data_IF_018892991120
#
_entry.id   IF_018892991120
#
_cell.length_a   1.000
_cell.length_b   1.000
_cell.length_c   1.000
_cell.angle_alpha   90.00
_cell.angle_beta   90.00
_cell.angle_gamma   90.00
#
_symmetry.space_group_name_H-M   'P 1'
#
loop_
_entity.id
_entity.type
_entity.pdbx_description
1 polymer ?
#
# COMPACT_ATOMS: atom_id res chain seq x y z
N UNK A 1 7.14 -16.01 -8.76
CA UNK A 1 6.61 -16.02 -7.37
C UNK A 1 6.31 -14.23 -7.08
N UNK A 2 6.80 -13.27 -7.46
CA UNK A 2 6.27 -11.95 -6.77
C UNK A 2 4.81 -11.12 -7.86
N UNK A 3 4.91 -12.32 -8.86
CA UNK A 3 3.07 -12.23 -10.11
C UNK A 3 2.51 -12.60 -9.42
N UNK A 4 2.09 -13.51 -8.41
CA UNK A 4 1.62 -14.77 -8.19
C UNK A 4 1.19 -15.69 -9.35
N UNK A 5 2.04 -15.98 -9.75
CA UNK A 5 2.02 -16.90 -10.97
C UNK A 5 1.83 -18.21 -10.52
N UNK A 6 1.51 -19.41 -11.12
CA UNK A 6 1.54 -20.93 -10.19
C UNK A 6 2.81 -21.51 -10.71
N UNK A 7 3.59 -22.38 -10.09
CA UNK A 7 5.19 -22.93 -9.87
C UNK A 7 5.20 -23.65 -11.33
N UNK A 8 3.64 -23.74 -12.01
CA UNK A 8 4.16 -24.56 -12.96
C UNK A 8 4.06 -23.46 -14.18
N UNK A 9 3.41 -22.36 -14.12
CA UNK A 9 3.48 -21.21 -15.32
C UNK A 9 5.28 -20.88 -15.22
N UNK A 10 5.33 -20.44 -13.76
CA UNK A 10 6.98 -20.24 -13.42
C UNK A 10 8.71 -20.81 -14.32
N UNK A 11 8.08 -22.25 -13.69
CA UNK A 11 8.90 -23.44 -14.33
C UNK A 11 9.07 -23.52 -15.75
N UNK A 12 7.56 -23.43 -16.43
CA UNK A 12 7.62 -22.67 -18.25
C UNK A 12 8.33 -21.51 -18.71
N UNK A 13 8.12 -20.71 -17.92
CA UNK A 13 8.67 -19.27 -18.23
C UNK A 13 10.34 -19.69 -18.20
N UNK A 14 10.87 -19.74 -17.34
CA UNK A 14 12.51 -20.27 -16.49
C UNK A 14 12.91 -21.17 -18.18
N UNK A 15 12.34 -22.48 -17.94
CA UNK A 15 12.70 -23.01 -19.56
C UNK A 15 12.95 -22.58 -20.54
N UNK A 16 11.56 -21.59 -21.17
CA UNK A 16 11.59 -20.77 -22.19
C UNK A 16 12.46 -19.90 -22.11
N UNK A 17 13.25 -19.34 -20.95
CA UNK A 17 13.89 -18.06 -21.33
C UNK A 17 15.79 -18.77 -21.28
N UNK A 18 15.96 -19.96 -20.22
CA UNK A 18 17.13 -20.66 -20.73
C UNK A 18 17.03 -20.92 -21.89
N UNK A 19 16.36 -21.65 -23.01
CA UNK A 19 16.32 -21.49 -24.06
C UNK A 19 16.99 -20.55 -25.38
N UNK A 20 16.69 -19.72 -24.80
CA UNK A 20 16.68 -18.43 -25.37
C UNK A 20 18.44 -17.60 -24.84
N UNK A 21 19.00 -17.67 -23.56
CA UNK A 21 20.21 -17.44 -22.56
C UNK A 21 21.37 -17.35 -23.94
N UNK A 22 21.95 -16.53 -23.90
CA UNK A 22 23.39 -16.62 -24.71
C UNK A 22 24.30 -15.76 -23.88
N UNK A 23 25.82 -16.29 -24.27
CA UNK A 23 27.08 -15.53 -23.25
C UNK A 23 26.78 -13.77 -23.67
N UNK A 24 27.32 -13.13 -22.52
CA UNK A 24 26.96 -11.73 -22.71
C UNK A 24 25.50 -11.19 -22.76
N UNK A 25 24.33 -12.00 -22.34
CA UNK A 25 23.19 -11.13 -22.17
C UNK A 25 23.04 -10.42 -21.04
N UNK A 26 22.13 -9.33 -21.17
CA UNK A 26 22.15 -8.48 -20.02
C UNK A 26 20.64 -9.11 -19.34
N UNK A 27 20.81 -8.70 -17.98
CA UNK A 27 19.92 -8.75 -17.11
C UNK A 27 18.53 -8.57 -17.30
N UNK A 28 18.76 -6.76 -17.98
CA UNK A 28 17.46 -6.55 -18.59
C UNK A 28 16.68 -7.06 -19.70
N UNK A 29 17.59 -7.82 -20.81
CA UNK A 29 16.91 -8.20 -21.71
C UNK A 29 16.96 -9.39 -21.55
N UNK A 30 16.35 -10.49 -20.25
CA UNK A 30 16.33 -11.66 -19.60
C UNK A 30 14.96 -11.30 -19.23
N UNK A 31 14.97 -10.19 -17.85
CA UNK A 31 13.74 -9.96 -17.89
C UNK A 31 12.47 -9.55 -18.69
N UNK A 32 13.40 -8.21 -19.79
CA UNK A 32 12.38 -8.34 -21.12
C UNK A 32 11.32 -9.51 -21.39
N UNK A 33 12.44 -10.68 -22.00
CA UNK A 33 11.85 -12.01 -22.44
C UNK A 33 10.78 -12.89 -21.34
N UNK A 34 11.36 -12.92 -20.40
CA UNK A 34 10.59 -13.17 -19.01
C UNK A 34 8.92 -12.90 -18.98
N UNK A 35 9.23 -11.20 -19.03
CA UNK A 35 7.87 -10.53 -19.17
C UNK A 35 7.02 -10.70 -20.42
N UNK A 36 7.94 -10.69 -21.64
CA UNK A 36 6.77 -11.09 -22.76
C UNK A 36 6.25 -12.55 -22.66
N UNK A 37 6.66 -13.66 -22.24
CA UNK A 37 6.61 -14.97 -22.07
C UNK A 37 5.21 -14.70 -21.04
N UNK A 38 5.54 -14.22 -20.48
CA UNK A 38 4.42 -14.32 -18.90
C UNK A 38 3.12 -13.59 -19.40
N UNK A 39 3.39 -12.39 -20.36
CA UNK A 39 2.58 -11.39 -20.81
C UNK A 39 1.30 -12.42 -22.03
N UNK A 40 1.72 -13.27 -22.58
CA UNK A 40 1.87 -14.11 -23.52
C UNK A 40 0.85 -15.48 -22.97
N UNK A 41 1.10 -15.64 -21.44
CA UNK A 41 0.55 -16.95 -20.98
C UNK A 41 -0.62 -16.65 -20.27
N UNK A 42 -0.37 -15.25 -19.42
CA UNK A 42 -1.22 -14.93 -18.10
C UNK A 42 -1.41 -13.13 -18.03
N UNK A 43 -2.16 -12.84 -18.67
CA UNK A 43 -2.33 -11.08 -18.59
C UNK A 43 -2.36 -10.49 -17.25
N UNK A 44 -3.03 -11.44 -16.45
CA UNK A 44 -3.23 -11.07 -14.69
C UNK A 44 -1.79 -11.26 -14.41
N UNK A 45 -1.23 -12.10 -14.14
CA UNK A 45 0.28 -12.20 -13.47
C UNK A 45 1.03 -11.53 -14.26
N UNK A 46 0.95 -10.95 -15.80
CA UNK A 46 2.03 -9.45 -16.30
C UNK A 46 1.61 -8.48 -15.90
N UNK A 47 0.16 -8.18 -15.50
CA UNK A 47 -0.46 -7.02 -14.88
C UNK A 47 0.32 -6.82 -13.45
N UNK A 48 0.30 -7.70 -12.39
CA UNK A 48 0.75 -7.37 -11.54
C UNK A 48 2.13 -7.44 -10.96
N UNK A 49 2.94 -8.19 -12.22
CA UNK A 49 4.25 -8.04 -12.17
C UNK A 49 4.88 -6.40 -12.81
N UNK A 50 3.78 -6.04 -13.11
CA UNK A 50 4.57 -4.00 -13.88
C UNK A 50 3.80 -3.47 -12.81
N UNK A 51 2.48 -3.99 -11.72
CA UNK A 51 2.14 -3.10 -11.00
C UNK A 51 3.12 -2.61 -10.18
N UNK A 52 3.87 -3.51 -9.43
CA UNK A 52 5.10 -3.30 -8.46
C UNK A 52 6.00 -2.25 -8.85
N UNK A 53 6.39 -2.20 -10.40
CA UNK A 53 7.07 -0.98 -10.77
C UNK A 53 6.40 0.25 -11.34
N UNK A 54 5.22 -0.13 -11.82
CA UNK A 54 4.58 1.21 -11.53
C UNK A 54 4.22 2.08 -10.25
N UNK A 55 4.01 1.44 -9.29
CA UNK A 55 4.18 2.26 -7.51
C UNK A 55 5.39 2.38 -7.13
N UNK A 56 6.39 1.68 -7.70
CA UNK A 56 8.05 2.31 -7.60
C UNK A 56 7.95 3.49 -8.26
N UNK A 57 7.64 4.44 -9.73
CA UNK A 57 7.37 5.14 -10.13
C UNK A 57 6.41 6.72 -9.88
N UNK A 58 5.61 6.41 -8.53
CA UNK A 58 4.97 7.23 -8.75
C UNK A 58 5.19 8.73 -7.84
N UNK A 59 6.76 8.32 -7.30
CA UNK A 59 7.15 9.57 -6.96
C UNK A 59 7.78 10.54 -7.89
N UNK A 60 8.67 11.72 -7.36
CA UNK A 60 9.24 11.98 -6.61
C UNK A 60 9.06 12.03 -4.82
N UNK A 61 7.49 12.67 -5.39
CA UNK A 61 6.67 13.08 -3.83
C UNK A 61 5.61 11.62 -3.50
N UNK A 62 5.29 11.90 -2.45
CA UNK A 62 4.03 10.97 -1.46
C UNK A 62 2.71 11.10 -2.42
N UNK A 63 1.87 12.38 -2.64
CA UNK A 63 0.90 12.62 -3.14
C UNK A 63 0.38 12.09 -4.27
N UNK A 64 1.05 11.09 -5.33
CA UNK A 64 0.65 10.21 -6.13
C UNK A 64 0.06 9.25 -5.57
N UNK A 65 0.53 8.30 -4.61
CA UNK A 65 0.18 7.56 -4.09
C UNK A 65 -0.74 7.93 -3.03
N UNK A 66 -1.17 8.83 -2.36
CA UNK A 66 -1.76 9.44 -1.56
C UNK A 66 -2.99 9.22 -2.54
N UNK A 67 -3.20 9.61 -3.77
CA UNK A 67 -4.16 10.12 -4.78
C UNK A 67 -4.45 8.29 -4.93
N UNK A 68 -3.60 7.74 -5.16
CA UNK A 68 -4.02 6.07 -5.52
C UNK A 68 -4.89 5.23 -3.99
N UNK A 69 -4.54 5.72 -3.23
CA UNK A 69 -4.63 4.90 -1.96
C UNK A 69 -6.31 5.60 -1.47
N UNK A 70 -6.47 7.23 -1.71
CA UNK A 70 -8.03 7.90 -2.04
C UNK A 70 -8.62 6.67 -3.13
N UNK A 71 -8.03 6.48 -4.29
CA UNK A 71 -9.18 5.53 -5.23
C UNK A 71 -9.09 4.51 -5.35
N UNK A 72 -8.53 3.65 -4.42
CA UNK A 72 -8.90 2.21 -3.80
C UNK A 72 -9.58 2.39 -2.85
N UNK A 73 -9.38 3.07 -2.18
CA UNK A 73 -10.56 3.23 -0.77
C UNK A 73 -11.94 3.54 -1.41
N UNK A 74 -11.92 4.54 -2.54
CA UNK A 74 -13.51 4.93 -3.10
C UNK A 74 -14.00 3.70 -4.00
N UNK A 75 -12.91 2.66 -4.58
CA UNK A 75 -13.69 1.31 -5.14
C UNK A 75 -14.18 0.88 -4.54
N UNK A 76 -13.55 0.67 -3.27
CA UNK A 76 -14.09 -0.10 -2.08
C UNK A 76 -15.59 0.27 -1.29
N UNK A 77 -15.93 1.59 -1.68
CA UNK A 77 -17.14 2.30 -1.40
C UNK A 77 -16.67 3.63 -0.16
N UNK A 78 -15.94 3.84 0.02
CA UNK A 78 -15.95 5.35 0.74
C UNK A 78 -15.76 6.45 0.19
N UNK A 79 -16.57 7.24 1.09
CA UNK A 79 -16.06 8.74 0.33
C UNK A 79 -14.61 9.10 1.15
N UNK A 80 -13.69 9.51 -0.24
CA UNK A 80 -12.30 10.07 0.58
C UNK A 80 -12.37 11.41 0.22
N UNK A 81 -11.06 11.86 1.47
CA UNK A 81 -10.77 13.10 0.99
C UNK A 81 -9.05 13.39 1.00
N UNK A 82 -8.38 13.53 0.16
CA UNK A 82 -7.05 13.72 0.05
C UNK A 82 -6.44 14.72 0.57
N UNK A 83 -5.43 14.96 1.77
CA UNK A 83 -4.45 16.03 1.88
C UNK A 83 -4.78 17.55 2.74
N UNK A 84 -5.92 16.36 3.85
CA UNK A 84 -6.88 17.42 4.43
C UNK A 84 -6.18 17.81 6.20
N UNK A 85 -6.09 19.03 6.25
CA UNK A 85 -5.95 19.75 7.51
C UNK A 85 -6.76 19.62 8.23
N UNK A 86 -6.78 19.27 9.70
CA UNK A 86 -7.90 18.93 11.04
C UNK A 86 -7.49 19.34 12.42
N UNK A 87 -7.97 19.59 12.54
CA UNK A 87 -7.90 20.31 14.44
C UNK A 87 -8.30 18.57 14.76
N UNK A 88 -6.98 18.41 15.91
CA UNK A 88 -7.24 17.42 16.26
C UNK A 88 -7.37 18.37 17.96
N UNK A 89 -7.05 17.29 19.04
CA UNK A 89 -7.79 17.97 20.30
C UNK A 89 -6.41 19.15 20.56
N UNK A 90 -5.18 18.94 20.50
CA UNK A 90 -3.72 19.45 20.91
C UNK A 90 -3.39 20.44 20.10
N UNK A 91 -3.23 19.89 18.52
CA UNK A 91 -2.84 20.51 17.60
C UNK A 91 -3.60 20.44 16.37
N UNK A 92 -3.09 20.97 14.67
CA UNK A 92 -3.32 20.61 13.68
C UNK A 92 -2.69 19.55 13.04
N UNK A 93 -3.56 19.11 12.33
CA UNK A 93 -2.62 17.56 11.78
C UNK A 93 -3.19 17.39 10.28
N UNK A 94 -2.20 17.71 9.29
CA UNK A 94 -2.00 16.74 8.04
C UNK A 94 -2.49 15.49 7.93
N UNK A 95 -3.75 15.30 7.36
CA UNK A 95 -4.42 13.38 7.04
C UNK A 95 -4.19 13.42 5.41
N UNK A 96 -3.15 12.54 5.22
CA UNK A 96 -2.88 11.97 3.96
C UNK A 96 -4.09 11.67 2.98
N UNK A 97 -5.40 10.86 3.87
CA UNK A 97 -6.60 10.46 3.00
C UNK A 97 -7.62 10.50 4.81
N UNK A 98 -8.42 10.93 4.46
CA UNK A 98 -9.89 10.68 4.89
C UNK A 98 -10.74 9.82 4.47
N UNK A 99 -11.27 8.72 5.00
CA UNK A 99 -12.29 7.83 3.94
C UNK A 99 -13.62 7.45 5.02
N UNK A 100 -14.79 7.65 4.62
CA UNK A 100 -15.68 7.81 5.17
C UNK A 100 -16.80 6.30 4.66
N UNK A 101 -17.24 5.63 5.45
CA UNK A 101 -18.38 4.57 4.87
C UNK A 101 -19.24 4.76 5.99
N UNK A 102 -20.39 4.61 5.87
CA UNK A 102 -21.31 4.44 6.91
C UNK A 102 -20.93 4.88 7.76
N UNK A 103 -21.57 4.18 8.85
CA UNK A 103 -20.57 4.84 10.48
C UNK A 103 -18.83 4.55 10.69
N UNK A 104 -18.55 4.50 9.70
CA UNK A 104 -16.99 4.22 9.59
C UNK A 104 -15.93 5.58 9.37
N UNK A 105 -15.07 6.10 10.10
CA UNK A 105 -14.32 7.36 9.70
C UNK A 105 -13.04 6.80 9.93
N UNK A 106 -11.96 6.26 8.80
CA UNK A 106 -10.68 6.36 8.52
C UNK A 106 -9.76 7.71 8.60
N UNK A 107 -9.01 7.24 9.30
CA UNK A 107 -7.50 8.88 9.08
C UNK A 107 -6.19 7.55 8.72
N UNK A 108 -6.09 7.98 7.60
CA UNK A 108 -4.85 6.86 6.57
C UNK A 108 -3.99 8.16 6.43
N UNK A 109 -2.62 7.46 6.58
CA UNK A 109 -1.47 8.24 5.96
C UNK A 109 -0.85 6.78 5.21
N UNK A 110 0.13 7.51 4.38
CA UNK A 110 0.33 7.24 3.13
C UNK A 110 2.02 7.42 3.01
N UNK A 111 2.36 6.55 3.32
CA UNK A 111 4.19 6.12 3.44
C UNK A 111 4.29 5.61 2.00
N UNK A 112 5.49 6.76 1.20
CA UNK A 112 5.66 6.36 0.36
C UNK A 112 7.32 5.85 0.19
N UNK A 113 7.77 5.20 -0.69
CA UNK A 113 9.36 5.22 -0.49
C UNK A 113 10.11 4.19 -1.90
N UNK A 114 10.78 5.07 -2.51
CA UNK A 114 11.18 5.13 -3.75
C UNK A 114 12.10 4.07 -4.19
N UNK A 115 12.79 3.27 -2.85
CA UNK A 115 13.61 2.41 -2.73
C UNK A 115 12.91 1.17 -2.19
N UNK A 116 12.98 -0.24 -3.14
CA UNK A 116 12.24 -1.31 -2.93
C UNK A 116 12.56 -2.26 -1.73
N UNK A 117 14.03 -1.98 -1.36
CA UNK A 117 14.60 -2.30 -0.05
C UNK A 117 14.09 -1.56 1.34
N UNK A 118 13.50 -1.03 0.75
CA UNK A 118 13.18 0.31 2.27
C UNK A 118 11.39 -0.41 2.85
N UNK A 119 11.66 -0.25 4.50
CA UNK A 119 10.41 -0.90 4.86
C UNK A 119 9.97 0.31 5.87
N UNK A 120 8.85 0.01 6.42
CA UNK A 120 7.87 1.09 6.96
C UNK A 120 8.38 0.33 8.69
N UNK A 121 9.16 0.91 9.42
CA UNK A 121 9.31 0.40 10.52
C UNK A 121 8.69 0.69 11.92
N UNK A 122 8.35 0.19 12.60
CA UNK A 122 7.47 0.42 14.04
C UNK A 122 7.21 2.21 14.21
N UNK A 123 8.06 2.72 14.16
CA UNK A 123 8.32 4.63 14.49
C UNK A 123 7.79 5.17 13.74
N UNK A 124 6.99 4.77 12.83
CA UNK A 124 5.65 4.99 11.46
C UNK A 124 4.05 4.66 12.24
N UNK A 125 3.58 3.44 12.98
CA UNK A 125 2.66 3.38 13.57
C UNK A 125 2.79 4.16 14.93
N UNK A 126 3.77 4.15 15.39
CA UNK A 126 3.87 4.57 17.04
C UNK A 126 3.32 6.43 16.57
N UNK A 127 4.16 6.53 15.57
CA UNK A 127 3.81 8.30 15.53
C UNK A 127 2.65 8.33 14.87
N UNK A 128 2.04 7.42 14.29
CA UNK A 128 0.18 7.86 13.87
C UNK A 128 -0.33 7.35 14.36
N UNK A 129 0.04 6.94 15.93
CA UNK A 129 -1.47 6.25 16.67
C UNK A 129 -1.51 7.05 17.56
N UNK A 130 -0.30 8.03 17.50
CA UNK A 130 -0.58 9.33 18.38
C UNK A 130 -0.95 10.44 17.96
N UNK A 131 -0.73 10.78 16.83
CA UNK A 131 -1.35 11.92 15.87
C UNK A 131 -3.02 10.85 15.84
N UNK A 132 -3.29 9.71 15.77
CA UNK A 132 -4.64 9.73 15.27
C UNK A 132 -5.54 10.01 16.83
N UNK A 133 -4.80 9.36 17.91
CA UNK A 133 -5.75 9.31 19.31
C UNK A 133 -6.42 11.18 19.44
N UNK A 134 -5.42 12.35 18.77
CA UNK A 134 -5.08 13.65 19.06
C UNK A 134 -6.53 13.85 18.67
N UNK A 135 -6.89 13.55 17.36
CA UNK A 135 -7.23 13.72 16.17
C UNK A 135 -8.80 13.09 16.84
N UNK A 136 -8.54 11.84 17.20
CA UNK A 136 -9.76 11.21 17.60
C UNK A 136 -10.62 11.81 18.87
N UNK A 137 -9.90 12.19 19.27
CA UNK A 137 -10.53 12.94 20.90
C UNK A 137 -11.53 13.84 20.45
N UNK A 138 -10.94 14.84 18.96
CA UNK A 138 -11.43 15.84 18.79
C UNK A 138 -12.61 15.23 18.49
N UNK A 139 -12.99 14.74 17.17
CA UNK A 139 -13.57 14.12 16.34
C UNK A 139 -15.01 13.52 17.24
N UNK A 140 -14.57 13.10 18.19
CA UNK A 140 -15.87 12.62 19.43
C UNK A 140 -16.80 13.70 19.93
N UNK A 141 -16.32 14.76 19.86
CA UNK A 141 -17.14 16.22 20.17
C UNK A 141 -17.28 16.75 19.17
N UNK A 142 -17.10 16.41 17.80
CA UNK A 142 -18.01 17.18 17.22
C UNK A 142 -19.38 16.46 16.26
N UNK A 143 -20.52 17.42 16.49
CA UNK A 143 -21.87 16.85 15.87
C UNK A 143 -21.65 15.81 14.71
N UNK A 144 -22.10 14.62 14.36
CA UNK A 144 -22.19 13.97 13.64
C UNK A 144 -21.01 13.17 13.40
N UNK A 145 -20.24 12.75 14.88
CA UNK A 145 -19.39 12.26 15.11
C UNK A 145 -19.52 10.68 15.90
N UNK A 146 -20.75 11.06 16.97
CA UNK A 146 -21.15 10.58 18.53
C UNK A 146 -21.23 9.04 18.56
N UNK A 147 -21.73 8.67 17.04
CA UNK A 147 -21.67 7.32 17.11
C UNK A 147 -20.90 6.49 15.78
N UNK A 148 -19.56 7.11 15.51
CA UNK A 148 -19.00 6.93 14.20
C UNK A 148 -17.78 6.04 14.92
N UNK A 149 -17.48 4.72 14.29
CA UNK A 149 -15.83 4.08 14.64
C UNK A 149 -15.25 4.75 13.93
N UNK A 150 -14.09 5.84 14.71
CA UNK A 150 -12.95 6.63 14.13
C UNK A 150 -11.87 4.93 14.21
N UNK A 151 -10.63 5.28 12.97
CA UNK A 151 -9.78 4.23 12.67
C UNK A 151 -8.34 4.89 12.38
N UNK A 152 -7.37 4.61 12.80
CA UNK A 152 -5.98 5.06 12.23
C UNK A 152 -5.75 4.34 11.36
N UNK A 153 -4.55 4.28 10.50
CA UNK A 153 -4.15 3.50 9.38
C UNK A 153 -2.59 3.81 9.14
N UNK A 154 -2.03 2.94 8.24
CA UNK A 154 -0.86 3.65 7.37
C UNK A 154 -0.73 2.74 6.04
N UNK A 155 -0.43 2.96 5.00
CA UNK A 155 -0.43 2.78 3.68
C UNK A 155 0.49 2.56 3.18
N UNK A 156 1.57 1.66 3.00
CA UNK A 156 2.71 1.60 2.29
C UNK A 156 2.95 0.97 0.86
N UNK A 157 3.51 1.24 -0.43
CA UNK A 157 4.16 0.92 -1.03
C UNK A 157 4.83 0.05 -1.61
N UNK A 158 5.70 -0.28 0.04
CA UNK A 158 6.48 -1.19 0.37
C UNK A 158 6.46 -2.61 1.32
N UNK A 159 6.76 -2.66 2.36
CA UNK A 159 6.57 -3.54 3.59
C UNK A 159 6.91 -2.90 4.92
N UNK A 160 5.60 -3.23 5.70
CA UNK A 160 6.35 -3.20 7.30
C UNK A 160 7.34 -4.22 8.05
N UNK A 161 8.19 -3.88 8.76
CA UNK A 161 8.79 -4.71 9.74
C UNK A 161 7.78 -5.34 10.65
N UNK A 162 8.27 -6.59 11.26
CA UNK A 162 7.04 -7.42 12.30
C UNK A 162 6.78 -6.67 13.26
N UNK A 163 8.00 -5.83 13.67
CA UNK A 163 7.14 -5.00 15.16
C UNK A 163 6.22 -3.98 14.44
N UNK A 164 6.57 -3.23 13.44
CA UNK A 164 5.18 -2.51 13.15
C UNK A 164 3.90 -3.07 12.81
N UNK A 165 4.28 -4.25 12.33
CA UNK A 165 2.73 -5.53 12.36
C UNK A 165 2.35 -5.98 13.45
N UNK A 166 3.05 -6.16 14.50
CA UNK A 166 2.59 -6.27 15.72
C UNK A 166 2.05 -5.31 16.57
N UNK A 167 2.76 -4.14 16.35
CA UNK A 167 2.22 -2.94 17.35
C UNK A 167 1.29 -2.56 16.58
N UNK A 168 0.87 -2.54 15.20
CA UNK A 168 -0.66 -1.97 14.65
C UNK A 168 -1.89 -2.81 15.35
N UNK A 169 -1.34 -4.18 15.06
CA UNK A 169 -2.21 -4.91 15.37
C UNK A 169 -2.77 -4.54 17.29
N UNK A 170 -1.97 -4.73 18.07
CA UNK A 170 -2.05 -4.29 18.89
C UNK A 170 -2.75 -3.40 19.66
N UNK A 171 -2.66 -2.60 18.71
CA UNK A 171 -3.45 -1.01 19.22
C UNK A 171 -4.94 -0.63 18.01
N UNK A 172 -4.88 -1.51 17.13
CA UNK A 172 -6.26 -1.24 16.19
C UNK A 172 -5.98 -0.75 15.13
N UNK A 173 -4.76 -0.60 14.45
CA UNK A 173 -4.54 0.38 13.62
C UNK A 173 -4.81 -0.50 12.44
N UNK A 174 -4.96 0.23 10.93
CA UNK A 174 -5.23 -0.39 9.55
C UNK A 174 -3.77 -0.47 9.40
N UNK A 175 -3.37 -1.37 8.66
CA UNK A 175 -2.25 -1.47 7.80
C UNK A 175 -2.43 -1.92 6.44
N UNK A 176 -1.92 -1.47 5.79
CA UNK A 176 -1.96 -2.43 4.21
C UNK A 176 -0.43 -1.17 3.69
N UNK A 177 0.01 -2.89 3.12
CA UNK A 177 1.25 -2.44 2.25
C UNK A 177 1.45 -3.35 1.04
N UNK A 178 2.59 -3.59 0.17
CA UNK A 178 2.59 -4.21 -1.16
C UNK A 178 2.12 -5.57 -0.54
N UNK A 179 2.18 -6.28 0.32
CA UNK A 179 2.24 -7.96 0.99
C UNK A 179 1.48 -8.31 1.93
N UNK A 180 0.87 -6.99 2.74
CA UNK A 180 0.32 -7.14 3.98
C UNK A 180 -1.13 -6.24 3.65
N UNK A 181 -2.46 -6.71 4.65
CA UNK A 181 -2.34 -8.07 5.13
C UNK A 181 -2.41 -9.29 4.04
N UNK A 182 -2.28 -10.58 3.99
CA UNK A 182 -2.12 -11.70 3.81
C UNK A 182 -3.34 -12.04 2.46
N UNK A 183 -3.32 -11.75 1.18
CA UNK A 183 -4.22 -12.04 0.41
C UNK A 183 -4.94 -10.32 0.20
N UNK A 184 -4.59 -9.55 0.99
CA UNK A 184 -5.42 -7.97 0.85
C UNK A 184 -4.99 -6.92 0.62
N UNK A 185 -3.30 -7.09 0.26
CA UNK A 185 -2.42 -6.33 0.56
C UNK A 185 -2.59 -5.38 -1.01
N UNK A 186 -1.57 -4.96 -1.44
CA UNK A 186 -1.96 -3.75 -2.74
C UNK A 186 -1.48 -4.67 -3.99
N UNK A 187 -0.57 -5.56 -4.11
CA UNK A 187 -0.54 -7.23 -4.87
C UNK A 187 -2.03 -7.63 -5.55
#
# INVERSE_FOLDING_TARGET
RRAQASEELIQQIVEQVEDQIYDGITTKKIYQMAFKILKGKSRVSASKYKLKKALMELGPSGFPFEKLVGKLLEYEGFATKVGVIVQGKCVQHEIDVIAKKDDTHHMIECKYHSDQGRFCNVKIPLYIHSRFLDVEKQWERQKGHEDKLHRGGVYTNTRFTTDAVQYGKCVGLLLTSWDYPMGNGLK
#
